data_IF_065791614766
#
_entry.id   IF_065791614766
#
_cell.length_a   1.000
_cell.length_b   1.000
_cell.length_c   1.000
_cell.angle_alpha   90.00
_cell.angle_beta   90.00
_cell.angle_gamma   90.00
#
_symmetry.space_group_name_H-M   'P 1'
#
loop_
_entity.id
_entity.type
_entity.pdbx_description
1 polymer ?
2 non-polymer ?
3 non-polymer ?
4 water ?
#
# COMPACT_ATOMS: atom_id res chain seq x y z
N UNK A 11 -5.80 3.10 25.68
CA UNK A 11 -6.00 4.58 25.82
C UNK A 11 -7.09 5.09 24.88
N UNK A 12 -8.30 5.19 25.41
CA UNK A 12 -9.44 5.66 24.62
C UNK A 12 -9.71 7.14 24.88
N UNK A 13 -10.04 7.88 23.83
CA UNK A 13 -10.33 9.29 23.94
C UNK A 13 -11.81 9.46 24.29
N UNK A 14 -12.12 10.45 25.15
CA UNK A 14 -13.50 10.70 25.56
C UNK A 14 -14.43 10.87 24.35
N UNK A 15 -15.59 10.23 24.41
CA UNK A 15 -16.56 10.29 23.33
C UNK A 15 -17.12 11.69 23.10
N UNK A 16 -17.04 12.19 21.86
CA UNK A 16 -17.56 13.53 21.53
C UNK A 16 -19.09 13.56 21.66
N UNK A 17 -19.64 14.72 22.06
CA UNK A 17 -21.09 14.90 22.23
C UNK A 17 -22.01 14.39 21.10
N UNK A 18 -21.60 14.54 19.85
CA UNK A 18 -22.44 14.13 18.74
C UNK A 18 -22.40 12.64 18.36
N UNK A 19 -21.59 11.86 19.06
CA UNK A 19 -21.48 10.44 18.75
C UNK A 19 -22.38 9.56 19.61
N UNK A 20 -23.36 8.87 18.99
CA UNK A 20 -24.27 7.99 19.74
C UNK A 20 -23.48 6.79 20.27
N UNK A 21 -23.61 6.47 21.55
CA UNK A 21 -22.83 5.36 22.08
C UNK A 21 -23.07 4.00 21.46
N UNK A 22 -24.20 3.81 20.77
CA UNK A 22 -24.45 2.52 20.14
C UNK A 22 -23.67 2.38 18.84
N UNK A 23 -23.02 3.46 18.44
CA UNK A 23 -22.21 3.45 17.22
C UNK A 23 -20.74 3.32 17.57
N UNK A 24 -20.45 3.15 18.86
CA UNK A 24 -19.08 3.02 19.32
C UNK A 24 -18.54 1.61 19.15
N UNK A 25 -17.34 1.52 18.60
CA UNK A 25 -16.65 0.24 18.41
C UNK A 25 -15.17 0.60 18.42
N UNK A 26 -14.50 0.31 19.54
CA UNK A 26 -13.09 0.66 19.71
C UNK A 26 -12.09 -0.24 18.99
N UNK A 27 -11.88 0.07 17.73
CA UNK A 27 -10.94 -0.65 16.89
C UNK A 27 -9.65 0.18 16.79
N UNK A 28 -8.50 -0.46 17.00
CA UNK A 28 -7.22 0.23 16.91
C UNK A 28 -6.54 -0.22 15.63
N UNK A 29 -6.51 0.66 14.63
CA UNK A 29 -5.91 0.34 13.35
C UNK A 29 -4.41 0.01 13.41
N UNK A 30 -3.73 0.41 14.48
CA UNK A 30 -2.31 0.15 14.61
C UNK A 30 -2.04 -1.10 15.42
N UNK A 31 -3.08 -1.62 16.06
CA UNK A 31 -2.95 -2.84 16.84
C UNK A 31 -4.30 -3.52 17.02
N UNK A 32 -4.84 -4.07 15.94
CA UNK A 32 -6.14 -4.74 16.03
C UNK A 32 -6.06 -5.99 16.89
N UNK A 33 -7.20 -6.36 17.47
CA UNK A 33 -7.31 -7.51 18.37
C UNK A 33 -6.91 -8.88 17.85
N UNK A 34 -7.51 -9.32 16.75
CA UNK A 34 -7.21 -10.65 16.21
C UNK A 34 -6.03 -10.69 15.27
N UNK A 35 -5.03 -9.84 15.51
CA UNK A 35 -3.86 -9.77 14.66
C UNK A 35 -3.19 -11.12 14.43
N UNK A 36 -3.19 -11.98 15.46
CA UNK A 36 -2.58 -13.29 15.34
C UNK A 36 -3.17 -14.14 14.20
N UNK A 37 -4.46 -13.94 13.93
CA UNK A 37 -5.15 -14.67 12.89
C UNK A 37 -4.83 -14.16 11.47
N UNK A 38 -4.11 -13.04 11.39
CA UNK A 38 -3.78 -12.45 10.11
C UNK A 38 -4.33 -11.04 10.13
N UNK A 39 -3.65 -10.10 9.47
CA UNK A 39 -4.10 -8.72 9.50
C UNK A 39 -5.44 -8.49 8.78
N UNK A 40 -5.63 -9.10 7.62
CA UNK A 40 -6.89 -8.94 6.91
C UNK A 40 -8.03 -9.50 7.78
N UNK A 41 -7.80 -10.65 8.40
CA UNK A 41 -8.79 -11.27 9.28
C UNK A 41 -9.09 -10.37 10.47
N UNK A 42 -8.06 -9.72 10.99
CA UNK A 42 -8.20 -8.83 12.14
C UNK A 42 -9.11 -7.66 11.80
N UNK A 43 -8.94 -7.09 10.62
CA UNK A 43 -9.74 -5.95 10.19
C UNK A 43 -11.18 -6.37 9.84
N UNK A 44 -11.34 -7.60 9.33
CA UNK A 44 -12.64 -8.10 8.93
C UNK A 44 -13.65 -8.24 10.08
N UNK A 45 -13.19 -8.09 11.32
CA UNK A 45 -14.13 -8.19 12.43
C UNK A 45 -15.09 -6.99 12.34
N UNK A 46 -14.64 -5.93 11.68
CA UNK A 46 -15.45 -4.72 11.51
C UNK A 46 -16.66 -4.99 10.62
N UNK A 47 -16.64 -6.13 9.94
CA UNK A 47 -17.74 -6.47 9.06
C UNK A 47 -18.66 -7.55 9.61
N UNK A 48 -18.54 -7.83 10.91
CA UNK A 48 -19.39 -8.83 11.55
C UNK A 48 -20.78 -8.23 11.70
N UNK A 49 -21.79 -9.10 11.76
CA UNK A 49 -23.18 -8.67 11.88
C UNK A 49 -23.49 -7.69 13.03
N UNK A 50 -22.78 -7.84 14.14
CA UNK A 50 -22.99 -6.97 15.30
C UNK A 50 -22.41 -5.56 15.14
N UNK A 51 -21.68 -5.32 14.07
CA UNK A 51 -21.07 -4.01 13.86
C UNK A 51 -21.81 -3.18 12.82
N UNK A 52 -22.22 -1.95 13.20
CA UNK A 52 -22.92 -1.10 12.24
C UNK A 52 -22.02 -0.76 11.03
N UNK A 53 -22.62 -0.26 9.97
CA UNK A 53 -21.88 0.09 8.76
C UNK A 53 -20.91 1.26 8.96
N UNK A 54 -21.26 2.14 9.89
CA UNK A 54 -20.44 3.31 10.19
C UNK A 54 -20.28 3.36 11.69
N UNK A 55 -19.04 3.25 12.17
CA UNK A 55 -18.81 3.28 13.61
C UNK A 55 -17.79 4.33 14.00
N UNK A 56 -17.67 4.53 15.30
CA UNK A 56 -16.72 5.49 15.85
C UNK A 56 -15.83 4.74 16.83
N UNK A 57 -14.53 4.94 16.71
CA UNK A 57 -13.60 4.30 17.62
C UNK A 57 -12.96 5.39 18.45
N UNK A 58 -12.71 5.09 19.72
CA UNK A 58 -12.10 6.05 20.62
C UNK A 58 -10.59 5.94 20.65
N UNK A 59 -10.05 4.99 19.89
CA UNK A 59 -8.60 4.80 19.84
C UNK A 59 -7.99 5.82 18.90
N UNK A 60 -6.68 6.00 19.02
CA UNK A 60 -5.95 6.92 18.16
C UNK A 60 -6.62 8.29 18.02
N UNK A 61 -7.11 8.80 19.15
CA UNK A 61 -7.72 10.13 19.15
C UNK A 61 -9.22 10.20 18.89
N UNK A 62 -9.79 9.16 18.30
CA UNK A 62 -11.21 9.16 18.01
C UNK A 62 -11.50 9.53 16.56
N UNK A 63 -12.15 8.62 15.84
CA UNK A 63 -12.49 8.85 14.44
C UNK A 63 -13.52 7.84 13.98
N UNK A 64 -14.15 8.14 12.86
CA UNK A 64 -15.15 7.26 12.28
C UNK A 64 -14.45 6.23 11.40
N UNK A 65 -15.15 5.14 11.11
CA UNK A 65 -14.63 4.10 10.24
C UNK A 65 -15.81 3.57 9.44
N UNK A 66 -15.71 3.63 8.12
CA UNK A 66 -16.76 3.09 7.27
C UNK A 66 -16.34 1.63 7.08
N UNK A 67 -17.26 0.70 7.34
CA UNK A 67 -16.96 -0.73 7.24
C UNK A 67 -17.50 -1.47 6.02
N UNK A 68 -18.15 -0.77 5.11
CA UNK A 68 -18.71 -1.41 3.92
C UNK A 68 -18.18 -0.79 2.64
N UNK A 69 -18.01 -1.63 1.63
CA UNK A 69 -17.51 -1.17 0.34
C UNK A 69 -18.31 -0.05 -0.29
N UNK A 70 -19.63 -0.12 -0.17
CA UNK A 70 -20.49 0.91 -0.75
C UNK A 70 -20.21 2.27 -0.15
N UNK A 71 -20.09 2.33 1.17
CA UNK A 71 -19.82 3.58 1.85
C UNK A 71 -18.41 4.08 1.56
N UNK A 72 -17.45 3.17 1.52
CA UNK A 72 -16.06 3.56 1.26
C UNK A 72 -15.94 4.22 -0.12
N UNK A 73 -16.60 3.63 -1.12
CA UNK A 73 -16.57 4.16 -2.48
C UNK A 73 -17.25 5.52 -2.56
N UNK A 74 -18.38 5.65 -1.89
CA UNK A 74 -19.13 6.91 -1.89
C UNK A 74 -18.30 8.04 -1.31
N UNK A 75 -17.72 7.79 -0.15
CA UNK A 75 -16.90 8.79 0.52
C UNK A 75 -15.73 9.21 -0.35
N UNK A 76 -15.09 8.25 -1.00
CA UNK A 76 -13.94 8.54 -1.86
C UNK A 76 -14.31 9.31 -3.14
N UNK A 77 -15.57 9.21 -3.53
CA UNK A 77 -16.02 9.91 -4.73
C UNK A 77 -16.43 11.34 -4.40
N UNK A 78 -16.89 11.53 -3.17
CA UNK A 78 -17.36 12.84 -2.71
C UNK A 78 -16.29 13.64 -1.99
N UNK A 79 -15.38 14.25 -2.75
CA UNK A 79 -14.30 15.03 -2.16
C UNK A 79 -14.79 16.36 -1.60
N UNK A 80 -16.02 16.73 -1.92
CA UNK A 80 -16.58 17.98 -1.43
C UNK A 80 -16.74 17.92 0.09
N UNK A 81 -17.23 16.78 0.59
CA UNK A 81 -17.43 16.60 2.04
C UNK A 81 -16.27 15.91 2.73
N UNK A 82 -15.63 14.99 2.02
CA UNK A 82 -14.50 14.25 2.56
C UNK A 82 -13.23 14.70 1.86
N UNK A 83 -12.50 15.62 2.47
CA UNK A 83 -11.28 16.15 1.87
C UNK A 83 -10.02 15.38 2.21
N UNK A 84 -9.07 15.41 1.27
CA UNK A 84 -7.79 14.73 1.41
C UNK A 84 -6.77 15.56 2.19
N UNK A 85 -7.15 16.78 2.56
CA UNK A 85 -6.25 17.66 3.29
C UNK A 85 -5.59 16.98 4.50
N UNK A 86 -6.36 16.15 5.19
CA UNK A 86 -5.88 15.43 6.38
C UNK A 86 -6.25 13.95 6.16
N UNK A 87 -5.42 13.22 5.40
CA UNK A 87 -5.66 11.80 5.09
C UNK A 87 -5.18 10.74 6.06
N UNK A 88 -4.35 11.11 7.03
CA UNK A 88 -3.82 10.12 7.98
C UNK A 88 -4.35 10.26 9.39
N UNK A 89 -4.46 9.12 10.07
CA UNK A 89 -4.90 9.06 11.46
C UNK A 89 -3.67 8.52 12.19
N UNK A 90 -3.33 9.09 13.37
CA UNK A 90 -4.00 10.17 14.08
C UNK A 90 -3.84 11.54 13.42
N UNK A 91 -4.67 12.48 13.86
CA UNK A 91 -4.68 13.84 13.34
C UNK A 91 -3.30 14.46 13.18
N UNK A 92 -2.45 14.30 14.19
CA UNK A 92 -1.09 14.85 14.13
C UNK A 92 -0.41 14.38 12.85
N UNK A 93 -0.60 13.11 12.50
CA UNK A 93 -0.01 12.54 11.30
C UNK A 93 -0.68 13.14 10.07
N UNK A 94 -2.02 13.16 10.07
CA UNK A 94 -2.74 13.71 8.95
C UNK A 94 -2.40 15.18 8.71
N UNK A 95 -2.12 15.91 9.78
CA UNK A 95 -1.78 17.32 9.68
C UNK A 95 -0.36 17.55 9.18
N UNK A 96 0.59 16.76 9.66
CA UNK A 96 1.98 16.88 9.22
C UNK A 96 2.10 16.36 7.78
N UNK A 97 1.09 15.62 7.36
CA UNK A 97 1.04 15.05 6.01
C UNK A 97 0.79 16.16 4.98
N UNK A 98 1.72 16.29 4.03
CA UNK A 98 1.58 17.32 3.01
C UNK A 98 2.05 16.84 1.64
N UNK A 99 2.05 15.52 1.45
CA UNK A 99 2.47 14.93 0.17
C UNK A 99 1.54 15.33 -0.97
N UNK A 100 2.13 15.56 -2.15
CA UNK A 100 1.37 15.92 -3.34
C UNK A 100 1.41 14.71 -4.26
N UNK A 101 0.30 14.38 -4.93
CA UNK A 101 -1.02 15.01 -4.92
C UNK A 101 -2.05 14.47 -3.92
N UNK A 102 -1.65 13.53 -3.08
CA UNK A 102 -2.59 12.92 -2.14
C UNK A 102 -3.19 13.86 -1.10
N UNK A 103 -2.48 14.91 -0.71
CA UNK A 103 -3.02 15.83 0.28
C UNK A 103 -3.83 16.95 -0.36
N UNK A 104 -4.12 16.83 -1.64
CA UNK A 104 -4.89 17.86 -2.36
C UNK A 104 -6.20 17.30 -2.92
N UNK A 105 -7.18 18.18 -3.06
CA UNK A 105 -8.48 17.82 -3.63
C UNK A 105 -8.56 18.43 -5.03
N UNK A 106 -9.42 17.86 -5.90
CA UNK A 106 -9.52 18.45 -7.24
C UNK A 106 -10.15 19.83 -7.07
N UNK A 107 -10.00 20.73 -8.06
CA UNK A 107 -9.28 20.55 -9.34
C UNK A 107 -7.77 20.70 -9.22
N UNK A 108 -7.32 21.22 -8.08
CA UNK A 108 -5.91 21.43 -7.81
C UNK A 108 -5.07 20.16 -8.02
N UNK A 109 -5.52 19.07 -7.42
CA UNK A 109 -4.83 17.78 -7.51
C UNK A 109 -4.49 17.33 -8.93
N UNK A 110 -5.42 17.55 -9.85
CA UNK A 110 -5.29 17.16 -11.25
C UNK A 110 -3.98 17.54 -11.96
N UNK A 111 -3.52 18.77 -11.76
CA UNK A 111 -2.30 19.23 -12.42
C UNK A 111 -1.05 18.50 -11.94
N UNK A 112 -0.96 18.25 -10.64
CA UNK A 112 0.22 17.55 -10.12
C UNK A 112 0.14 16.06 -10.47
N UNK A 113 -1.07 15.50 -10.43
CA UNK A 113 -1.27 14.10 -10.77
C UNK A 113 -0.77 13.82 -12.18
N UNK A 114 -1.01 14.76 -13.10
CA UNK A 114 -0.58 14.63 -14.49
C UNK A 114 0.94 14.50 -14.58
N UNK A 115 1.65 15.28 -13.77
CA UNK A 115 3.11 15.25 -13.75
C UNK A 115 3.64 13.96 -13.16
N UNK A 116 3.03 13.53 -12.05
CA UNK A 116 3.44 12.31 -11.37
C UNK A 116 3.23 11.11 -12.30
N UNK A 117 2.16 11.17 -13.10
CA UNK A 117 1.88 10.08 -14.03
C UNK A 117 2.98 9.98 -15.07
N UNK A 118 3.65 11.11 -15.32
CA UNK A 118 4.74 11.16 -16.29
C UNK A 118 5.92 10.30 -15.87
N UNK A 119 6.13 10.18 -14.56
CA UNK A 119 7.25 9.40 -14.04
C UNK A 119 7.00 7.94 -13.65
N UNK A 120 5.76 7.59 -13.31
CA UNK A 120 5.47 6.20 -12.93
C UNK A 120 4.35 5.57 -13.76
N UNK A 121 3.85 6.31 -14.74
CA UNK A 121 2.78 5.80 -15.58
C UNK A 121 3.17 4.62 -16.45
N UNK A 122 2.21 4.17 -17.26
CA UNK A 122 2.37 3.03 -18.15
C UNK A 122 3.60 3.02 -19.07
N UNK A 123 3.83 4.10 -19.83
CA UNK A 123 4.97 4.18 -20.74
C UNK A 123 6.32 3.94 -20.03
N UNK A 124 6.40 4.36 -18.78
CA UNK A 124 7.61 4.18 -18.00
C UNK A 124 7.76 2.70 -17.67
N UNK A 125 6.66 2.06 -17.30
CA UNK A 125 6.69 0.63 -16.96
C UNK A 125 7.13 -0.18 -18.17
N UNK A 126 6.60 0.19 -19.34
CA UNK A 126 6.91 -0.48 -20.60
C UNK A 126 8.42 -0.43 -20.88
N UNK A 127 9.01 0.73 -20.63
CA UNK A 127 10.43 0.92 -20.88
C UNK A 127 11.32 0.19 -19.87
N UNK A 128 10.80 -0.06 -18.67
CA UNK A 128 11.59 -0.73 -17.63
C UNK A 128 11.34 -2.24 -17.55
N UNK A 129 10.41 -2.72 -18.36
CA UNK A 129 10.04 -4.13 -18.37
C UNK A 129 11.20 -5.11 -18.36
N UNK A 130 12.14 -4.97 -19.29
CA UNK A 130 13.28 -5.86 -19.37
C UNK A 130 14.13 -5.82 -18.11
N UNK A 131 14.22 -4.65 -17.49
CA UNK A 131 14.99 -4.47 -16.27
C UNK A 131 14.32 -5.22 -15.11
N UNK A 132 13.00 -5.08 -15.02
CA UNK A 132 12.23 -5.73 -13.97
C UNK A 132 12.40 -7.26 -14.06
N UNK A 133 12.30 -7.76 -15.29
CA UNK A 133 12.45 -9.19 -15.55
C UNK A 133 13.86 -9.71 -15.25
N UNK A 134 14.87 -8.92 -15.61
CA UNK A 134 16.26 -9.31 -15.38
C UNK A 134 16.56 -9.42 -13.89
N UNK A 135 16.11 -8.44 -13.13
CA UNK A 135 16.36 -8.43 -11.70
C UNK A 135 15.63 -9.55 -10.97
N UNK A 136 14.39 -9.81 -11.37
CA UNK A 136 13.60 -10.86 -10.75
C UNK A 136 14.29 -12.20 -10.98
N UNK A 137 14.64 -12.47 -12.23
CA UNK A 137 15.31 -13.72 -12.59
C UNK A 137 16.64 -13.84 -11.85
N UNK A 138 17.41 -12.75 -11.86
CA UNK A 138 18.70 -12.74 -11.18
C UNK A 138 18.58 -13.02 -9.69
N UNK A 139 17.61 -12.39 -9.03
CA UNK A 139 17.41 -12.57 -7.59
C UNK A 139 17.00 -14.00 -7.25
N UNK A 140 16.05 -14.54 -8.01
CA UNK A 140 15.56 -15.89 -7.77
C UNK A 140 16.60 -16.97 -8.05
N UNK A 141 17.31 -16.85 -9.17
CA UNK A 141 18.31 -17.84 -9.52
C UNK A 141 19.39 -17.91 -8.44
N UNK A 142 19.72 -16.76 -7.86
CA UNK A 142 20.74 -16.72 -6.82
C UNK A 142 20.27 -17.40 -5.55
N UNK A 143 18.97 -17.36 -5.29
CA UNK A 143 18.42 -17.98 -4.10
C UNK A 143 18.14 -19.47 -4.27
N UNK A 144 17.66 -19.83 -5.47
CA UNK A 144 17.28 -21.20 -5.80
C UNK A 144 18.09 -22.36 -5.22
N UNK A 145 19.42 -22.33 -5.36
CA UNK A 145 20.22 -23.44 -4.82
C UNK A 145 20.35 -23.52 -3.31
N UNK A 146 20.03 -22.44 -2.61
CA UNK A 146 20.15 -22.40 -1.16
C UNK A 146 19.13 -23.25 -0.39
N UNK A 147 17.95 -23.45 -0.96
CA UNK A 147 16.95 -24.25 -0.29
C UNK A 147 16.26 -23.56 0.88
N UNK A 148 16.44 -22.24 0.98
CA UNK A 148 15.82 -21.49 2.05
C UNK A 148 16.15 -20.00 1.99
N UNK A 149 15.30 -19.18 2.58
CA UNK A 149 15.49 -17.75 2.60
C UNK A 149 14.44 -17.05 3.45
N UNK A 150 14.69 -15.78 3.76
CA UNK A 150 13.73 -14.96 4.48
C UNK A 150 13.22 -14.09 3.33
N UNK A 151 12.09 -14.50 2.77
CA UNK A 151 11.52 -13.80 1.63
C UNK A 151 11.43 -12.29 1.76
N UNK A 152 11.04 -11.82 2.93
CA UNK A 152 10.91 -10.39 3.12
C UNK A 152 12.21 -9.65 2.84
N UNK A 153 13.30 -10.06 3.46
CA UNK A 153 14.55 -9.36 3.23
C UNK A 153 15.37 -9.85 2.06
N UNK A 154 15.12 -11.08 1.60
CA UNK A 154 15.87 -11.65 0.49
C UNK A 154 15.30 -11.38 -0.90
N UNK A 155 14.00 -11.06 -0.98
CA UNK A 155 13.39 -10.79 -2.28
C UNK A 155 12.36 -9.65 -2.27
N UNK A 156 11.36 -9.76 -1.40
CA UNK A 156 10.30 -8.76 -1.31
C UNK A 156 10.80 -7.32 -1.18
N UNK A 157 11.90 -7.11 -0.47
CA UNK A 157 12.44 -5.76 -0.31
C UNK A 157 13.37 -5.36 -1.46
N UNK A 158 14.45 -6.13 -1.70
CA UNK A 158 15.38 -5.79 -2.79
C UNK A 158 14.78 -5.65 -4.19
N UNK A 159 13.92 -6.57 -4.58
CA UNK A 159 13.33 -6.54 -5.91
C UNK A 159 12.61 -5.22 -6.25
N UNK A 160 11.54 -4.87 -5.51
CA UNK A 160 10.85 -3.61 -5.85
C UNK A 160 11.65 -2.34 -5.55
N UNK A 161 12.38 -2.35 -4.44
CA UNK A 161 13.16 -1.17 -4.04
C UNK A 161 14.29 -0.83 -5.00
N UNK A 162 15.04 -1.84 -5.43
CA UNK A 162 16.15 -1.59 -6.35
C UNK A 162 15.61 -1.06 -7.67
N UNK A 163 14.44 -1.54 -8.07
CA UNK A 163 13.85 -1.07 -9.32
C UNK A 163 13.45 0.39 -9.18
N UNK A 164 12.99 0.77 -8.00
CA UNK A 164 12.60 2.15 -7.78
C UNK A 164 13.81 3.06 -7.70
N UNK A 165 14.86 2.61 -7.02
CA UNK A 165 16.06 3.42 -6.90
C UNK A 165 16.61 3.66 -8.29
N UNK A 166 16.49 2.64 -9.14
CA UNK A 166 16.97 2.74 -10.51
C UNK A 166 16.17 3.81 -11.26
N UNK A 167 14.86 3.81 -11.06
CA UNK A 167 13.99 4.78 -11.72
C UNK A 167 14.18 6.19 -11.17
N UNK A 168 14.52 6.28 -9.89
CA UNK A 168 14.70 7.57 -9.24
C UNK A 168 16.13 8.09 -9.34
N UNK A 169 17.06 7.21 -9.72
CA UNK A 169 18.44 7.63 -9.83
C UNK A 169 19.05 7.90 -8.46
N UNK A 170 18.69 7.10 -7.46
CA UNK A 170 19.23 7.26 -6.12
C UNK A 170 20.12 6.07 -5.79
N UNK A 171 21.17 6.29 -4.96
CA UNK A 171 22.11 5.23 -4.57
C UNK A 171 21.52 4.12 -3.69
N UNK A 172 21.95 2.89 -3.95
CA UNK A 172 21.47 1.74 -3.19
C UNK A 172 21.89 1.78 -1.72
N UNK A 173 22.93 2.56 -1.42
CA UNK A 173 23.43 2.67 -0.05
C UNK A 173 22.46 3.39 0.88
N UNK A 174 21.57 4.17 0.31
CA UNK A 174 20.60 4.93 1.10
C UNK A 174 19.31 4.14 1.41
N UNK A 175 19.20 2.92 0.89
CA UNK A 175 18.02 2.13 1.11
C UNK A 175 17.68 1.86 2.59
N UNK A 176 18.66 1.40 3.37
CA UNK A 176 18.39 1.13 4.79
C UNK A 176 17.85 2.35 5.53
N UNK A 177 18.43 3.51 5.22
CA UNK A 177 18.02 4.75 5.85
C UNK A 177 16.63 5.16 5.38
N UNK A 178 16.44 5.19 4.06
CA UNK A 178 15.16 5.58 3.50
C UNK A 178 14.02 4.65 3.91
N UNK A 179 14.31 3.35 3.91
CA UNK A 179 13.32 2.35 4.28
C UNK A 179 12.84 2.56 5.71
N UNK A 180 13.76 2.78 6.63
CA UNK A 180 13.37 2.98 8.01
C UNK A 180 12.43 4.18 8.18
N UNK A 181 12.77 5.27 7.50
CA UNK A 181 11.95 6.48 7.58
C UNK A 181 10.55 6.24 7.04
N UNK A 182 10.47 5.51 5.92
CA UNK A 182 9.18 5.20 5.30
C UNK A 182 8.30 4.37 6.22
N UNK A 183 8.88 3.32 6.80
CA UNK A 183 8.16 2.43 7.70
C UNK A 183 7.60 3.17 8.92
N UNK A 184 8.30 4.21 9.35
CA UNK A 184 7.87 4.98 10.51
C UNK A 184 6.61 5.77 10.19
N UNK A 185 6.40 6.05 8.91
CA UNK A 185 5.23 6.81 8.47
C UNK A 185 3.99 5.95 8.30
N UNK A 186 4.17 4.69 7.89
CA UNK A 186 3.03 3.80 7.67
C UNK A 186 2.74 2.88 8.86
N UNK A 187 3.79 2.44 9.55
CA UNK A 187 3.62 1.56 10.70
C UNK A 187 4.47 2.07 11.86
N UNK A 188 4.14 3.28 12.37
CA UNK A 188 4.83 3.93 13.47
C UNK A 188 5.33 3.00 14.56
N UNK A 189 6.64 3.06 14.78
CA UNK A 189 7.33 2.26 15.78
C UNK A 189 7.15 2.88 17.15
N UNK A 190 7.15 4.21 17.18
CA UNK A 190 7.02 4.94 18.42
C UNK A 190 8.35 5.62 18.64
N UNK A 191 9.30 5.26 17.78
CA UNK A 191 10.66 5.81 17.84
C UNK A 191 10.68 7.29 17.51
N UNK A 192 9.84 7.70 16.56
CA UNK A 192 9.77 9.11 16.19
C UNK A 192 8.37 9.47 15.69
N UNK A 193 8.01 10.73 15.87
CA UNK A 193 6.70 11.25 15.46
C UNK A 193 6.66 11.41 13.94
N UNK A 194 5.46 11.44 13.37
CA UNK A 194 5.32 11.58 11.92
C UNK A 194 6.04 12.83 11.43
N UNK A 195 5.87 13.94 12.15
CA UNK A 195 6.50 15.19 11.79
C UNK A 195 8.01 15.02 11.66
N UNK A 196 8.63 14.38 12.65
CA UNK A 196 10.07 14.15 12.67
C UNK A 196 10.51 13.22 11.53
N UNK A 197 9.73 12.17 11.27
CA UNK A 197 10.06 11.24 10.19
C UNK A 197 10.00 11.96 8.85
N UNK A 198 9.00 12.82 8.70
CA UNK A 198 8.83 13.58 7.46
C UNK A 198 9.96 14.58 7.27
N UNK A 199 10.36 15.24 8.34
CA UNK A 199 11.46 16.22 8.29
C UNK A 199 12.72 15.52 7.78
N UNK A 200 13.01 14.36 8.36
CA UNK A 200 14.18 13.56 8.01
C UNK A 200 14.17 13.21 6.53
N UNK A 201 13.02 12.75 6.04
CA UNK A 201 12.89 12.38 4.64
C UNK A 201 13.11 13.60 3.74
N UNK A 202 12.61 14.75 4.17
CA UNK A 202 12.77 15.97 3.39
C UNK A 202 14.20 16.48 3.45
N UNK A 203 14.87 16.21 4.57
CA UNK A 203 16.26 16.63 4.74
C UNK A 203 17.12 15.89 3.72
N UNK A 204 16.69 14.69 3.35
CA UNK A 204 17.39 13.88 2.38
C UNK A 204 17.15 14.36 0.95
N UNK A 205 15.88 14.57 0.62
CA UNK A 205 15.48 15.00 -0.72
C UNK A 205 15.92 16.40 -1.15
N UNK A 206 15.78 17.38 -0.26
CA UNK A 206 16.12 18.76 -0.56
C UNK A 206 17.44 18.98 -1.34
N UNK A 207 18.57 18.48 -0.82
CA UNK A 207 19.83 18.66 -1.54
C UNK A 207 19.84 18.06 -2.94
N UNK A 208 19.21 16.89 -3.07
CA UNK A 208 19.12 16.18 -4.35
C UNK A 208 18.32 16.95 -5.38
N UNK A 209 17.16 17.45 -4.98
CA UNK A 209 16.31 18.19 -5.90
C UNK A 209 17.04 19.45 -6.36
N UNK A 210 17.75 20.08 -5.44
CA UNK A 210 18.53 21.28 -5.74
C UNK A 210 19.46 20.98 -6.91
N UNK A 211 20.21 19.89 -6.78
CA UNK A 211 21.16 19.44 -7.80
C UNK A 211 20.49 19.13 -9.13
N UNK A 212 19.40 18.36 -9.06
CA UNK A 212 18.65 17.95 -10.24
C UNK A 212 18.01 19.13 -10.96
N UNK A 213 17.89 20.25 -10.27
CA UNK A 213 17.30 21.46 -10.86
C UNK A 213 18.35 22.17 -11.72
N UNK A 214 19.59 22.15 -11.25
CA UNK A 214 20.70 22.79 -11.96
C UNK A 214 21.19 21.88 -13.08
N UNK A 215 21.51 20.63 -12.75
CA UNK A 215 21.97 19.66 -13.73
C UNK A 215 20.96 18.53 -13.84
N UNK A 216 19.90 18.72 -14.63
CA UNK A 216 18.85 17.71 -14.80
C UNK A 216 19.33 16.41 -15.44
N UNK A 217 18.69 15.32 -15.04
CA UNK A 217 19.02 14.01 -15.57
C UNK A 217 17.77 13.45 -16.21
N UNK A 218 17.73 12.14 -16.42
CA UNK A 218 16.57 11.52 -17.03
C UNK A 218 15.78 10.74 -15.98
N UNK A 219 16.23 10.81 -14.73
CA UNK A 219 15.58 10.12 -13.63
C UNK A 219 14.27 10.77 -13.23
N UNK A 220 13.46 10.03 -12.47
CA UNK A 220 12.16 10.50 -12.03
C UNK A 220 12.24 11.81 -11.25
N UNK A 221 13.25 11.93 -10.40
CA UNK A 221 13.41 13.14 -9.60
C UNK A 221 13.73 14.33 -10.49
N UNK A 222 14.65 14.15 -11.43
CA UNK A 222 15.01 15.23 -12.34
C UNK A 222 13.77 15.67 -13.10
N UNK A 223 12.96 14.68 -13.50
CA UNK A 223 11.73 14.96 -14.24
C UNK A 223 10.75 15.78 -13.39
N UNK A 224 10.56 15.36 -12.15
CA UNK A 224 9.63 16.07 -11.26
C UNK A 224 10.13 17.48 -10.91
N UNK A 225 11.39 17.58 -10.54
CA UNK A 225 11.99 18.86 -10.15
C UNK A 225 11.97 19.96 -11.22
N UNK A 226 11.90 19.56 -12.48
CA UNK A 226 11.89 20.52 -13.59
C UNK A 226 10.57 20.49 -14.36
N UNK A 227 9.54 19.92 -13.74
CA UNK A 227 8.26 19.82 -14.40
C UNK A 227 7.48 21.12 -14.42
N UNK A 228 6.46 21.17 -15.28
CA UNK A 228 5.62 22.34 -15.40
C UNK A 228 4.23 22.03 -14.85
N UNK A 229 3.70 22.92 -14.04
CA UNK A 229 2.38 22.72 -13.46
C UNK A 229 1.56 23.97 -13.67
N UNK A 230 0.46 23.83 -14.42
CA UNK A 230 -0.40 24.97 -14.70
C UNK A 230 0.36 26.05 -15.44
N UNK A 231 1.02 25.65 -16.52
CA UNK A 231 1.78 26.60 -17.32
C UNK A 231 3.10 27.02 -16.70
N UNK A 232 3.08 27.29 -15.39
CA UNK A 232 4.30 27.71 -14.70
C UNK A 232 5.10 26.51 -14.18
N UNK A 233 6.35 26.76 -13.76
CA UNK A 233 7.23 25.71 -13.25
C UNK A 233 6.93 25.32 -11.80
N UNK A 234 7.15 24.05 -11.47
CA UNK A 234 6.94 23.56 -10.12
C UNK A 234 7.97 24.19 -9.18
N UNK A 235 7.58 24.49 -7.94
CA UNK A 235 8.52 25.08 -7.00
C UNK A 235 9.33 23.98 -6.34
N UNK A 236 10.42 24.36 -5.68
CA UNK A 236 11.27 23.40 -5.01
C UNK A 236 10.47 22.65 -3.96
N UNK A 237 9.68 23.40 -3.19
CA UNK A 237 8.85 22.84 -2.15
C UNK A 237 7.84 21.82 -2.70
N UNK A 238 7.24 22.14 -3.83
CA UNK A 238 6.26 21.27 -4.46
C UNK A 238 6.89 19.97 -4.95
N UNK A 239 8.07 20.08 -5.54
CA UNK A 239 8.77 18.90 -6.04
C UNK A 239 9.14 18.01 -4.85
N UNK A 240 9.60 18.65 -3.79
CA UNK A 240 10.01 17.95 -2.58
C UNK A 240 8.85 17.11 -2.03
N UNK A 241 7.67 17.72 -1.92
CA UNK A 241 6.50 17.04 -1.40
C UNK A 241 5.96 15.94 -2.32
N UNK A 242 6.26 16.02 -3.61
CA UNK A 242 5.81 14.98 -4.53
C UNK A 242 6.75 13.79 -4.47
N UNK A 243 8.06 14.07 -4.45
CA UNK A 243 9.05 13.01 -4.38
C UNK A 243 8.91 12.25 -3.07
N UNK A 244 8.44 12.95 -2.04
CA UNK A 244 8.26 12.32 -0.75
C UNK A 244 7.23 11.20 -0.87
N UNK A 245 6.17 11.46 -1.63
CA UNK A 245 5.12 10.46 -1.82
C UNK A 245 5.62 9.32 -2.68
N UNK A 246 6.37 9.64 -3.73
CA UNK A 246 6.91 8.63 -4.63
C UNK A 246 7.81 7.66 -3.85
N UNK A 247 8.53 8.19 -2.87
CA UNK A 247 9.43 7.41 -2.04
C UNK A 247 8.66 6.38 -1.21
N UNK A 248 7.59 6.83 -0.56
CA UNK A 248 6.76 5.96 0.27
C UNK A 248 6.08 4.87 -0.55
N UNK A 249 5.62 5.25 -1.74
CA UNK A 249 4.96 4.29 -2.61
C UNK A 249 5.91 3.26 -3.18
N UNK A 250 7.08 3.71 -3.62
CA UNK A 250 8.04 2.78 -4.17
C UNK A 250 8.71 1.86 -3.15
N UNK A 251 8.84 2.34 -1.92
CA UNK A 251 9.52 1.54 -0.89
C UNK A 251 8.66 0.76 0.11
N UNK A 252 7.37 1.08 0.23
CA UNK A 252 6.54 0.40 1.21
C UNK A 252 5.15 -0.05 0.78
N UNK A 253 4.99 -0.48 -0.46
CA UNK A 253 3.70 -0.95 -0.91
C UNK A 253 3.86 -2.34 -1.52
N UNK A 254 4.49 -2.42 -2.68
CA UNK A 254 4.71 -3.69 -3.35
C UNK A 254 5.51 -4.62 -2.45
N UNK A 255 6.44 -4.04 -1.71
CA UNK A 255 7.28 -4.79 -0.78
C UNK A 255 6.45 -5.65 0.16
N UNK A 256 5.47 -5.05 0.82
CA UNK A 256 4.62 -5.77 1.76
C UNK A 256 3.62 -6.69 1.07
N UNK A 257 3.07 -6.24 -0.05
CA UNK A 257 2.10 -7.07 -0.76
C UNK A 257 2.68 -8.41 -1.20
N UNK A 258 3.91 -8.40 -1.71
CA UNK A 258 4.56 -9.63 -2.17
C UNK A 258 4.64 -10.67 -1.07
N UNK A 259 4.94 -10.23 0.15
CA UNK A 259 5.04 -11.15 1.26
C UNK A 259 3.71 -11.79 1.61
N UNK A 260 2.62 -11.03 1.60
CA UNK A 260 1.30 -11.60 1.91
C UNK A 260 1.00 -12.68 0.89
N UNK A 261 1.26 -12.37 -0.37
CA UNK A 261 0.99 -13.30 -1.48
C UNK A 261 1.83 -14.57 -1.41
N UNK A 262 3.13 -14.39 -1.20
CA UNK A 262 4.06 -15.52 -1.11
C UNK A 262 3.75 -16.38 0.10
N UNK A 263 3.34 -15.74 1.19
CA UNK A 263 2.99 -16.48 2.41
C UNK A 263 1.83 -17.39 2.10
N UNK A 264 0.86 -16.88 1.35
CA UNK A 264 -0.31 -17.67 0.99
C UNK A 264 0.06 -18.78 0.01
N UNK A 265 0.86 -18.46 -1.01
CA UNK A 265 1.24 -19.47 -2.00
C UNK A 265 2.04 -20.61 -1.35
N UNK A 266 2.83 -20.28 -0.34
CA UNK A 266 3.63 -21.28 0.35
C UNK A 266 2.75 -22.26 1.13
N UNK A 267 1.52 -21.84 1.44
CA UNK A 267 0.59 -22.66 2.20
C UNK A 267 -0.44 -23.35 1.34
N UNK A 268 -0.48 -23.04 0.05
CA UNK A 268 -1.49 -23.66 -0.81
C UNK A 268 -0.95 -24.25 -2.09
N UNK A 269 -0.47 -25.50 -2.04
CA UNK A 269 0.09 -26.19 -3.21
C UNK A 269 -0.87 -26.17 -4.41
N UNK A 270 -2.16 -26.29 -4.12
CA UNK A 270 -3.18 -26.30 -5.17
C UNK A 270 -3.19 -25.02 -5.99
N UNK A 271 -2.98 -23.89 -5.34
CA UNK A 271 -2.99 -22.63 -6.07
C UNK A 271 -1.70 -22.47 -6.87
N UNK A 272 -0.59 -22.98 -6.34
CA UNK A 272 0.68 -22.90 -7.06
C UNK A 272 0.55 -23.72 -8.35
N UNK A 273 0.07 -24.95 -8.21
CA UNK A 273 -0.09 -25.88 -9.34
C UNK A 273 -0.94 -25.25 -10.43
N UNK A 274 -2.03 -24.63 -10.00
CA UNK A 274 -2.95 -23.99 -10.91
C UNK A 274 -2.24 -22.99 -11.83
N UNK A 275 -1.39 -22.17 -11.23
CA UNK A 275 -0.67 -21.15 -12.00
C UNK A 275 0.44 -21.74 -12.88
N UNK A 276 0.98 -22.88 -12.46
CA UNK A 276 2.02 -23.54 -13.23
C UNK A 276 1.44 -24.21 -14.46
N UNK A 277 0.29 -24.87 -14.30
CA UNK A 277 -0.35 -25.54 -15.42
C UNK A 277 -1.13 -24.61 -16.35
N UNK A 278 -1.74 -23.57 -15.81
CA UNK A 278 -2.51 -22.64 -16.62
C UNK A 278 -2.03 -21.21 -16.46
N UNK A 279 -0.86 -20.89 -17.04
CA UNK A 279 -0.25 -19.56 -16.97
C UNK A 279 -1.16 -18.40 -17.42
N UNK A 280 -2.13 -18.69 -18.28
CA UNK A 280 -3.03 -17.66 -18.77
C UNK A 280 -3.90 -17.12 -17.64
N UNK A 281 -3.83 -17.76 -16.48
CA UNK A 281 -4.62 -17.36 -15.32
C UNK A 281 -3.89 -16.41 -14.38
N UNK A 282 -2.58 -16.28 -14.55
CA UNK A 282 -1.81 -15.42 -13.68
C UNK A 282 -2.37 -14.00 -13.53
N UNK A 283 -2.73 -13.35 -14.63
CA UNK A 283 -3.27 -11.98 -14.49
C UNK A 283 -4.50 -11.96 -13.58
N UNK A 284 -5.39 -12.93 -13.76
CA UNK A 284 -6.60 -13.04 -12.94
C UNK A 284 -6.22 -13.33 -11.48
N UNK A 285 -5.25 -14.23 -11.31
CA UNK A 285 -4.79 -14.59 -9.98
C UNK A 285 -4.25 -13.34 -9.29
N UNK A 286 -3.56 -12.50 -10.07
CA UNK A 286 -3.00 -11.27 -9.54
C UNK A 286 -4.10 -10.40 -8.97
N UNK A 287 -5.19 -10.23 -9.72
CA UNK A 287 -6.30 -9.41 -9.24
C UNK A 287 -6.92 -10.00 -7.96
N UNK A 288 -7.10 -11.32 -7.94
CA UNK A 288 -7.70 -11.97 -6.79
C UNK A 288 -6.83 -11.83 -5.56
N UNK A 289 -5.52 -11.90 -5.73
CA UNK A 289 -4.61 -11.77 -4.60
C UNK A 289 -4.59 -10.32 -4.13
N UNK A 290 -4.73 -9.39 -5.07
CA UNK A 290 -4.76 -7.97 -4.72
C UNK A 290 -6.02 -7.69 -3.89
N UNK A 291 -7.08 -8.46 -4.14
CA UNK A 291 -8.33 -8.31 -3.39
C UNK A 291 -8.22 -8.92 -1.99
N UNK A 292 -7.82 -10.19 -1.93
CA UNK A 292 -7.70 -10.91 -0.68
C UNK A 292 -6.64 -10.40 0.28
N UNK A 293 -5.53 -9.89 -0.26
CA UNK A 293 -4.48 -9.40 0.59
C UNK A 293 -4.26 -7.90 0.46
N UNK A 294 -5.36 -7.17 0.28
CA UNK A 294 -5.37 -5.71 0.19
C UNK A 294 -4.68 -5.27 1.49
N UNK A 295 -3.95 -4.16 1.46
CA UNK A 295 -3.21 -3.76 2.65
C UNK A 295 -3.16 -2.28 3.01
N UNK A 296 -3.88 -1.44 2.29
CA UNK A 296 -3.86 -0.01 2.58
C UNK A 296 -5.10 0.49 3.27
N UNK A 297 -4.92 1.44 4.19
CA UNK A 297 -6.03 2.01 4.91
C UNK A 297 -5.76 3.45 5.36
N UNK A 298 -6.27 4.43 4.62
CA UNK A 298 -6.10 5.82 5.05
C UNK A 298 -7.49 6.46 5.06
N UNK A 299 -7.59 7.77 5.24
CA UNK A 299 -8.91 8.36 5.28
C UNK A 299 -9.06 9.76 4.73
N UNK A 300 -10.09 10.44 5.21
CA UNK A 300 -10.41 11.80 4.80
C UNK A 300 -10.87 12.64 5.99
N UNK A 301 -11.06 13.92 5.77
CA UNK A 301 -11.52 14.79 6.84
C UNK A 301 -12.78 15.51 6.39
N UNK A 302 -13.75 15.65 7.28
CA UNK A 302 -15.01 16.30 6.94
C UNK A 302 -14.82 17.81 6.83
N UNK A 303 -15.21 18.37 5.70
CA UNK A 303 -15.08 19.81 5.45
C UNK A 303 -16.22 20.62 6.06
N UNK A 304 -17.29 19.92 6.45
CA UNK A 304 -18.45 20.57 7.04
C UNK A 304 -19.34 19.52 7.69
N UNK A 305 -20.35 19.98 8.43
CA UNK A 305 -21.29 19.05 9.06
C UNK A 305 -22.02 18.37 7.92
N UNK A 306 -22.20 17.06 8.05
CA UNK A 306 -22.83 16.31 6.98
C UNK A 306 -23.45 15.02 7.50
N UNK A 307 -24.68 14.75 7.08
CA UNK A 307 -25.38 13.55 7.49
C UNK A 307 -25.08 12.50 6.43
N UNK A 308 -24.33 11.48 6.82
CA UNK A 308 -23.94 10.39 5.92
C UNK A 308 -24.63 9.10 6.30
N UNK A 309 -25.52 8.63 5.43
CA UNK A 309 -26.25 7.39 5.68
C UNK A 309 -26.85 7.37 7.09
N UNK A 310 -27.58 8.43 7.43
CA UNK A 310 -28.23 8.50 8.73
C UNK A 310 -27.37 8.92 9.90
N UNK A 311 -26.07 9.02 9.71
CA UNK A 311 -25.19 9.41 10.81
C UNK A 311 -24.74 10.85 10.62
N UNK A 312 -24.76 11.62 11.71
CA UNK A 312 -24.36 13.02 11.63
C UNK A 312 -22.87 13.16 11.85
N UNK A 313 -22.18 13.59 10.81
CA UNK A 313 -20.74 13.81 10.89
C UNK A 313 -20.51 15.29 11.11
N UNK A 314 -19.52 15.64 11.93
CA UNK A 314 -19.23 17.03 12.21
C UNK A 314 -17.93 17.52 11.55
N UNK A 315 -17.95 18.75 11.06
CA UNK A 315 -16.79 19.35 10.43
C UNK A 315 -15.55 19.06 11.28
N UNK A 316 -14.45 18.67 10.64
CA UNK A 316 -13.24 18.39 11.39
C UNK A 316 -13.12 16.94 11.81
N UNK A 317 -14.22 16.20 11.73
CA UNK A 317 -14.20 14.79 12.08
C UNK A 317 -13.38 14.07 11.03
N UNK A 318 -12.56 13.12 11.47
CA UNK A 318 -11.75 12.33 10.54
C UNK A 318 -12.47 10.99 10.37
N UNK A 319 -12.42 10.44 9.16
CA UNK A 319 -13.05 9.15 8.91
C UNK A 319 -12.11 8.24 8.14
N UNK A 320 -11.88 7.06 8.69
CA UNK A 320 -11.02 6.07 8.06
C UNK A 320 -11.85 5.30 7.04
N UNK A 321 -11.39 5.28 5.80
CA UNK A 321 -12.07 4.56 4.73
C UNK A 321 -11.10 3.50 4.23
N UNK A 322 -11.02 2.35 4.92
CA UNK A 322 -10.14 1.23 4.60
C UNK A 322 -10.27 0.64 3.21
N UNK A 323 -9.37 1.01 2.31
CA UNK A 323 -9.40 0.49 0.95
C UNK A 323 -9.36 -1.04 1.02
N UNK A 324 -8.73 -1.55 2.06
CA UNK A 324 -8.59 -2.98 2.26
C UNK A 324 -9.92 -3.71 2.49
N UNK A 325 -10.89 -3.02 3.10
CA UNK A 325 -12.18 -3.63 3.42
C UNK A 325 -13.17 -3.84 2.30
N UNK A 326 -13.11 -3.02 1.25
CA UNK A 326 -14.04 -3.14 0.15
C UNK A 326 -14.14 -4.55 -0.44
N UNK A 327 -13.01 -5.14 -0.79
CA UNK A 327 -13.00 -6.47 -1.37
C UNK A 327 -13.24 -7.63 -0.41
N UNK A 328 -13.19 -7.35 0.89
CA UNK A 328 -13.42 -8.39 1.89
C UNK A 328 -14.90 -8.40 2.31
N UNK A 329 -15.62 -7.36 1.91
CA UNK A 329 -17.04 -7.21 2.20
C UNK A 329 -17.80 -8.31 1.45
N UNK A 330 -18.50 -9.17 2.19
CA UNK A 330 -19.27 -10.26 1.59
C UNK A 330 -20.37 -9.78 0.65
N UNK A 331 -20.88 -8.57 0.88
CA UNK A 331 -21.93 -8.01 0.01
C UNK A 331 -21.34 -7.69 -1.36
N UNK A 332 -20.02 -7.69 -1.44
CA UNK A 332 -19.31 -7.38 -2.69
C UNK A 332 -18.74 -8.64 -3.32
N UNK A 333 -18.21 -9.53 -2.49
CA UNK A 333 -17.62 -10.78 -2.95
C UNK A 333 -18.06 -11.92 -2.06
N UNK A 334 -18.65 -12.95 -2.65
CA UNK A 334 -19.09 -14.12 -1.89
C UNK A 334 -17.85 -14.82 -1.34
N UNK A 335 -17.97 -15.36 -0.13
CA UNK A 335 -16.84 -16.05 0.53
C UNK A 335 -15.57 -15.23 0.33
N UNK A 336 -15.55 -14.00 0.88
CA UNK A 336 -14.42 -13.07 0.79
C UNK A 336 -13.06 -13.57 1.24
N UNK A 337 -13.03 -14.43 2.24
CA UNK A 337 -11.75 -14.93 2.74
C UNK A 337 -11.17 -16.06 1.89
N UNK A 338 -11.99 -16.65 1.04
CA UNK A 338 -11.56 -17.73 0.16
C UNK A 338 -10.88 -17.19 -1.09
N UNK A 339 -9.73 -17.76 -1.44
CA UNK A 339 -9.00 -17.33 -2.63
C UNK A 339 -9.44 -18.20 -3.77
N UNK A 340 -10.03 -17.57 -4.79
CA UNK A 340 -10.54 -18.29 -5.95
C UNK A 340 -10.13 -17.57 -7.23
N UNK A 341 -9.12 -18.11 -7.91
CA UNK A 341 -8.61 -17.51 -9.13
C UNK A 341 -9.61 -17.44 -10.28
N UNK A 342 -10.72 -18.18 -10.18
CA UNK A 342 -11.69 -18.16 -11.27
C UNK A 342 -12.97 -17.38 -10.93
N UNK A 343 -12.87 -16.43 -10.01
CA UNK A 343 -14.01 -15.61 -9.63
C UNK A 343 -14.49 -14.89 -10.88
N UNK A 344 -15.80 -14.90 -11.13
CA UNK A 344 -16.34 -14.24 -12.31
C UNK A 344 -16.13 -12.74 -12.23
N UNK A 345 -16.09 -12.21 -11.01
CA UNK A 345 -15.89 -10.78 -10.81
C UNK A 345 -15.12 -10.49 -9.53
N UNK A 346 -13.92 -9.94 -9.70
CA UNK A 346 -13.09 -9.59 -8.55
C UNK A 346 -13.31 -8.10 -8.30
N UNK A 347 -13.99 -7.79 -7.20
CA UNK A 347 -14.28 -6.41 -6.85
C UNK A 347 -13.46 -5.96 -5.64
N UNK A 348 -12.76 -4.84 -5.79
CA UNK A 348 -11.94 -4.28 -4.72
C UNK A 348 -11.59 -2.84 -5.03
N UNK A 349 -10.96 -2.18 -4.06
CA UNK A 349 -10.51 -0.80 -4.24
C UNK A 349 -9.12 -0.76 -3.60
N UNK A 350 -8.36 -1.81 -3.86
CA UNK A 350 -7.01 -1.96 -3.33
C UNK A 350 -6.08 -0.82 -3.72
N UNK A 351 -6.28 -0.28 -4.93
CA UNK A 351 -5.45 0.83 -5.41
C UNK A 351 -6.19 2.15 -5.23
N UNK A 352 -7.22 2.14 -4.41
CA UNK A 352 -7.98 3.37 -4.18
C UNK A 352 -9.25 3.48 -5.00
N UNK A 353 -9.87 4.65 -4.90
CA UNK A 353 -11.11 4.92 -5.61
C UNK A 353 -11.26 6.44 -5.68
N UNK A 354 -11.92 6.93 -6.71
CA UNK A 354 -12.09 8.36 -6.84
C UNK A 354 -10.94 9.01 -7.59
N UNK A 355 -10.79 10.31 -7.41
CA UNK A 355 -9.73 11.06 -8.10
C UNK A 355 -8.30 10.72 -7.68
N UNK A 356 -8.13 9.99 -6.57
CA UNK A 356 -6.79 9.66 -6.12
C UNK A 356 -6.33 8.23 -6.45
N UNK A 357 -6.95 7.64 -7.47
CA UNK A 357 -6.60 6.29 -7.92
C UNK A 357 -5.08 6.16 -8.12
N UNK A 358 -4.49 5.12 -7.52
CA UNK A 358 -3.05 4.88 -7.61
C UNK A 358 -2.47 4.93 -9.03
N UNK A 359 -1.47 5.81 -9.19
CA UNK A 359 -0.80 5.98 -10.47
C UNK A 359 0.27 4.91 -10.67
N UNK A 360 0.76 4.33 -9.57
CA UNK A 360 1.79 3.31 -9.69
C UNK A 360 1.28 1.88 -9.74
N UNK A 361 -0.02 1.71 -9.95
CA UNK A 361 -0.58 0.37 -9.98
C UNK A 361 -0.13 -0.45 -11.18
N UNK A 362 0.22 0.21 -12.27
CA UNK A 362 0.68 -0.49 -13.46
C UNK A 362 2.04 -1.10 -13.17
N UNK A 363 2.90 -0.31 -12.53
CA UNK A 363 4.21 -0.78 -12.16
C UNK A 363 4.05 -1.96 -11.18
N UNK A 364 3.19 -1.78 -10.19
CA UNK A 364 2.94 -2.80 -9.18
C UNK A 364 2.49 -4.11 -9.80
N UNK A 365 1.48 -4.06 -10.65
CA UNK A 365 0.97 -5.26 -11.29
C UNK A 365 2.06 -5.97 -12.09
N UNK A 366 2.92 -5.20 -12.75
CA UNK A 366 4.00 -5.78 -13.53
C UNK A 366 4.98 -6.53 -12.63
N UNK A 367 5.32 -5.92 -11.50
CA UNK A 367 6.25 -6.53 -10.56
C UNK A 367 5.68 -7.79 -9.92
N UNK A 368 4.38 -7.78 -9.67
CA UNK A 368 3.72 -8.93 -9.06
C UNK A 368 3.66 -10.11 -10.03
N UNK A 369 3.22 -9.83 -11.25
CA UNK A 369 3.10 -10.87 -12.26
C UNK A 369 4.44 -11.50 -12.63
N UNK A 370 5.48 -10.67 -12.75
CA UNK A 370 6.81 -11.18 -13.08
C UNK A 370 7.32 -12.09 -11.96
N UNK A 371 7.07 -11.68 -10.72
CA UNK A 371 7.51 -12.45 -9.56
C UNK A 371 6.83 -13.81 -9.54
N UNK A 372 5.51 -13.82 -9.68
CA UNK A 372 4.78 -15.07 -9.66
C UNK A 372 5.26 -16.01 -10.76
N UNK A 373 5.34 -15.50 -11.99
CA UNK A 373 5.77 -16.31 -13.12
C UNK A 373 7.20 -16.84 -12.98
N UNK A 374 8.13 -15.96 -12.67
CA UNK A 374 9.53 -16.34 -12.54
C UNK A 374 9.87 -17.18 -11.33
N UNK A 375 9.14 -16.99 -10.22
CA UNK A 375 9.40 -17.77 -9.03
C UNK A 375 8.89 -19.20 -9.20
N UNK A 376 7.63 -19.32 -9.58
CA UNK A 376 7.00 -20.63 -9.76
C UNK A 376 7.66 -21.44 -10.87
N UNK A 377 8.41 -20.78 -11.74
CA UNK A 377 9.10 -21.46 -12.82
C UNK A 377 10.32 -22.20 -12.29
N UNK A 378 11.08 -21.53 -11.42
CA UNK A 378 12.30 -22.10 -10.84
C UNK A 378 12.11 -22.84 -9.52
N UNK A 379 11.19 -22.36 -8.70
CA UNK A 379 10.92 -22.97 -7.39
C UNK A 379 9.41 -23.19 -7.27
N UNK A 380 8.90 -24.25 -7.91
CA UNK A 380 7.48 -24.60 -7.89
C UNK A 380 6.99 -25.16 -6.57
N UNK A 381 7.93 -25.72 -5.81
CA UNK A 381 7.60 -26.33 -4.53
C UNK A 381 8.37 -25.71 -3.38
N UNK A 382 7.63 -25.16 -2.42
CA UNK A 382 8.23 -24.54 -1.26
C UNK A 382 7.17 -24.43 -0.18
N UNK A 383 7.61 -24.19 1.04
CA UNK A 383 6.67 -24.04 2.15
C UNK A 383 7.29 -23.15 3.22
N UNK A 384 6.52 -22.86 4.26
CA UNK A 384 7.02 -22.03 5.32
C UNK A 384 7.89 -22.92 6.22
N UNK A 385 8.98 -22.36 6.70
CA UNK A 385 9.89 -23.10 7.55
C UNK A 385 9.17 -23.65 8.77
N UNK A 386 9.41 -24.94 9.08
CA UNK A 386 8.74 -25.55 10.24
C UNK A 386 9.05 -24.78 11.52
N UNK A 387 8.03 -24.53 12.32
CA UNK A 387 8.22 -23.82 13.57
C UNK A 387 8.13 -22.31 13.50
N UNK A 388 8.29 -21.75 12.30
CA UNK A 388 8.21 -20.31 12.15
C UNK A 388 6.77 -19.88 12.34
N UNK A 389 6.60 -18.72 12.99
CA UNK A 389 5.27 -18.15 13.22
C UNK A 389 5.28 -16.84 12.47
N UNK A 390 4.50 -16.75 11.39
CA UNK A 390 4.46 -15.52 10.62
C UNK A 390 3.65 -14.47 11.36
N UNK A 391 4.24 -13.29 11.50
CA UNK A 391 3.54 -12.21 12.20
C UNK A 391 3.32 -10.99 11.31
N UNK A 392 2.07 -10.53 11.29
CA UNK A 392 1.68 -9.37 10.49
C UNK A 392 1.72 -8.11 11.35
N UNK A 393 1.80 -6.96 10.69
CA UNK A 393 1.84 -5.68 11.39
C UNK A 393 0.79 -4.79 10.73
N UNK A 394 0.02 -4.08 11.53
CA UNK A 394 -1.02 -3.20 11.01
C UNK A 394 -0.63 -1.73 11.00
N UNK A 395 -1.23 -0.97 10.08
CA UNK A 395 -0.95 0.45 9.99
C UNK A 395 -1.59 1.02 8.74
N UNK A 396 -1.10 2.17 8.27
CA UNK A 396 -1.65 2.79 7.05
C UNK A 396 -1.42 1.80 5.92
N UNK A 397 -0.31 1.08 6.00
CA UNK A 397 0.02 0.05 5.03
C UNK A 397 0.43 -1.13 5.89
N UNK A 398 -0.25 -2.25 5.74
CA UNK A 398 0.08 -3.41 6.55
C UNK A 398 1.23 -4.20 5.93
N UNK A 399 1.90 -5.01 6.77
CA UNK A 399 3.02 -5.78 6.27
C UNK A 399 3.26 -7.08 7.01
N UNK A 400 4.35 -7.76 6.66
CA UNK A 400 4.74 -9.03 7.26
C UNK A 400 6.10 -8.83 7.91
N UNK A 401 6.24 -9.26 9.15
CA UNK A 401 7.50 -9.11 9.88
C UNK A 401 8.64 -9.84 9.20
N UNK A 402 8.44 -11.11 8.90
CA UNK A 402 9.44 -11.93 8.24
C UNK A 402 8.74 -13.13 7.65
N UNK A 403 9.37 -13.74 6.64
CA UNK A 403 8.78 -14.91 5.99
C UNK A 403 9.82 -15.96 5.66
N UNK A 404 10.19 -16.80 6.65
CA UNK A 404 11.20 -17.84 6.41
C UNK A 404 10.60 -18.95 5.54
N UNK A 405 11.22 -19.18 4.38
CA UNK A 405 10.78 -20.20 3.44
C UNK A 405 11.85 -21.26 3.29
N UNK A 406 11.43 -22.48 2.96
CA UNK A 406 12.36 -23.58 2.74
C UNK A 406 11.86 -24.43 1.58
N UNK A 407 12.78 -25.09 0.90
CA UNK A 407 12.43 -25.96 -0.21
C UNK A 407 13.59 -26.90 -0.51
N UNK A 408 13.31 -27.94 -1.27
CA UNK A 408 14.32 -28.92 -1.62
C UNK A 408 14.94 -28.47 -2.94
N UNK A 409 16.22 -28.07 -2.93
CA UNK A 409 16.86 -27.63 -4.16
C UNK A 409 16.71 -28.62 -5.30
N UNK A 410 16.66 -29.91 -4.97
CA UNK A 410 16.53 -30.97 -5.97
C UNK A 410 15.25 -30.83 -6.78
N UNK A 411 14.27 -30.10 -6.26
CA UNK A 411 13.00 -29.93 -6.96
C UNK A 411 12.94 -28.62 -7.72
N UNK A 412 14.01 -27.83 -7.69
CA UNK A 412 14.01 -26.56 -8.40
C UNK A 412 14.46 -26.74 -9.83
N UNK A 413 14.26 -25.71 -10.65
CA UNK A 413 14.63 -25.75 -12.06
C UNK A 413 15.44 -24.52 -12.46
N UNK A 414 16.67 -24.74 -12.92
CA UNK A 414 17.49 -23.63 -13.36
C UNK A 414 16.97 -23.24 -14.74
N UNK A 415 16.90 -21.95 -15.02
CA UNK A 415 16.42 -21.51 -16.33
C UNK A 415 17.44 -20.55 -16.93
X LIG B 1 -2.15 6.53 -4.40
X LIG B 1 -2.40 1.84 -3.12
X LIG B 1 1.94 1.12 -5.21
X LIG B 1 2.27 5.84 -6.31
X LIG B 1 -2.57 5.32 -3.86
X LIG B 1 -3.82 5.13 -3.14
X LIG B 1 -3.86 3.82 -2.76
X LIG B 1 -2.66 3.20 -3.26
X LIG B 1 -4.94 3.08 -1.99
X LIG B 1 -4.85 6.22 -2.87
X LIG B 1 -4.64 6.89 -1.52
X LIG B 1 -5.73 7.88 -1.17
X LIG B 1 -6.76 7.93 -1.90
X LIG B 1 -5.57 8.62 -0.18
X LIG B 1 -1.25 1.23 -3.60
X LIG B 1 -0.99 -0.21 -3.49
X LIG B 1 0.23 -0.43 -4.09
X LIG B 1 0.70 0.88 -4.57
X LIG B 1 -1.95 -1.23 -2.87
X LIG B 1 0.94 -1.62 -4.31
X LIG B 1 0.51 -2.92 -4.11
X LIG B 1 2.43 2.37 -5.61
X LIG B 1 3.73 2.57 -6.26
X LIG B 1 3.88 3.91 -6.47
X LIG B 1 2.64 4.53 -5.99
X LIG B 1 4.70 1.47 -6.70
X LIG B 1 4.97 4.52 -7.07
X LIG B 1 5.97 5.13 -6.30
X LIG B 1 1.01 6.37 -6.07
X LIG B 1 0.69 7.77 -6.26
X LIG B 1 -0.51 7.99 -5.65
X LIG B 1 -0.96 6.71 -5.11
X LIG B 1 1.50 8.78 -7.08
X LIG B 1 -1.22 9.32 -5.52
X LIG B 1 -2.25 9.55 -6.62
X LIG B 1 -3.09 10.79 -6.38
X LIG B 1 -3.62 11.34 -7.37
X LIG B 1 -3.23 11.22 -5.21
X LIG B 1 -1.86 4.12 -3.94
X LIG B 1 -0.23 1.89 -4.29
X LIG B 1 1.76 3.57 -5.48
X LIG B 1 -0.03 5.71 -5.39
X LIG B 1 -0.15 3.79 -4.92
X LIG C 1 0.69 4.19 -3.35
X LIG C 1 0.62 4.51 -2.34
X LIG C 1 1.46 5.14 -1.20
X LIG C 1 0.61 6.02 -0.31
X LIG C 1 -0.34 5.22 0.49
X LIG C 1 -1.57 6.03 0.81
#
# INVERSE_FOLDING_TARGET
MTTETIQSNANLAPLPPHVPEHLVFDFDMYNPSNLSAGVQEAWAVLQESNVPDLVWTRCNGGHWIATRGQLIREAYEDYRHFSSECPFIPREAGEAYDFIPTSMDPPEQRQFRALANQVVGMPVVDKLENRIQELACSLIESLRPQGQCNFTEDYAEPFPIRIFMLLAGLPEEDIPHLKYLTDQMTRPDGSMTFAEAKEALYDYLIPIIEQRRQKPGTDAISIVANGQVNGRPITSDEAKRMCGLLLVGGLDTVVNFLSFSMEFLAKSPEHRQELIERPERIPAACEELLRRFSLVADGRILTSDYEFHGVQLKKGDQILLPQMLSGLDERENACPMHVDFSRQKVSHTTFGHGSHLCLGQHLARREIIVTLKEWLTRIPDFSIAPGAQIQHKSGIVSGVQALPLVWDPATTKAV
HEM CHA CHB CHC CHD C1A C2A C3A C4A CMA CAA CBA CGA O1A O2A C1B C2B C3B C4B CMB CAB CBB C1C C2C C3C C4C CMC CAC CBC C1D C2D C3D C4D CMD CAD CBD CGD O1D O2D NA NB NC ND FE
NBN C N C1 C2 C3 C4
#
